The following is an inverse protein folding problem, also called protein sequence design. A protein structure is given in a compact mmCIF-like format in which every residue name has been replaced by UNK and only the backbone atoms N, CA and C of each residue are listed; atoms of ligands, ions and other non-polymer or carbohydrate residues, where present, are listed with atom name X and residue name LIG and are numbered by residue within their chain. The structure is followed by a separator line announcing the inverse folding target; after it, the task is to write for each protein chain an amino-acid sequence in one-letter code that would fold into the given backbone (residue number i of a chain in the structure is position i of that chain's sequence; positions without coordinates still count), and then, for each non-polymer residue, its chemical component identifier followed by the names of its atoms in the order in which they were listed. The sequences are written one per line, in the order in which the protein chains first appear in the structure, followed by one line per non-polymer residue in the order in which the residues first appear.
data_IF_389055892788
#
_entry.id   IF_389055892788
#
_cell.length_a   1.000
_cell.length_b   1.000
_cell.length_c   1.000
_cell.angle_alpha   90.00
_cell.angle_beta   90.00
_cell.angle_gamma   90.00
#
_symmetry.space_group_name_H-M   'P 1'
#
loop_
_entity.id
_entity.type
_entity.pdbx_description
1 polymer ?
#
# COMPACT_ATOMS: atom_id res chain seq x y z
N UNK A 1 -7.08 24.88 -33.03
CA UNK A 1 -5.72 24.72 -32.84
C UNK A 1 -6.16 24.68 -30.78
N UNK A 2 -6.36 23.79 -29.79
CA UNK A 2 -6.35 23.32 -29.15
C UNK A 2 -6.13 22.32 -27.77
N UNK A 3 -4.72 22.43 -27.89
CA UNK A 3 -4.10 21.26 -26.90
C UNK A 3 -4.60 21.39 -25.44
N UNK A 4 -5.56 20.35 -25.46
CA UNK A 4 -5.94 20.21 -24.17
C UNK A 4 -4.69 19.16 -23.68
N UNK A 5 -3.93 19.72 -23.09
CA UNK A 5 -2.83 18.37 -22.22
C UNK A 5 -3.06 18.41 -20.97
N UNK A 6 -3.53 16.99 -21.13
CA UNK A 6 -3.91 16.29 -20.09
C UNK A 6 -2.86 16.52 -18.74
N UNK A 7 -4.30 17.11 -17.99
CA UNK A 7 -3.21 16.80 -16.71
C UNK A 7 -3.16 15.32 -15.69
N UNK A 8 -1.93 14.52 -15.69
CA UNK A 8 -1.03 13.90 -15.71
C UNK A 8 -0.12 14.16 -14.24
N UNK A 9 -1.18 14.69 -13.46
CA UNK A 9 0.46 15.20 -12.44
C UNK A 9 -0.76 15.12 -11.48
N UNK A 10 -1.03 14.58 -10.40
CA UNK A 10 -1.87 13.91 -9.27
C UNK A 10 -2.33 12.87 -8.62
N UNK A 11 -1.84 11.80 -8.77
CA UNK A 11 -1.74 10.72 -7.79
C UNK A 11 -0.27 10.10 -7.76
N UNK A 12 0.81 10.86 -7.35
CA UNK A 12 1.59 10.51 -6.64
C UNK A 12 2.09 11.29 -5.07
N UNK A 13 1.33 12.22 -4.60
CA UNK A 13 0.95 12.87 -3.28
C UNK A 13 0.58 12.01 -1.93
N UNK A 14 -0.05 10.91 -2.32
CA UNK A 14 -0.98 10.29 -1.03
C UNK A 14 -0.49 9.17 -0.08
N UNK A 15 0.98 8.93 -0.34
CA UNK A 15 1.60 8.06 0.49
C UNK A 15 2.35 8.41 1.90
N UNK A 16 2.49 9.80 1.84
CA UNK A 16 2.77 10.80 3.65
C UNK A 16 2.06 10.46 4.68
N UNK A 17 0.75 10.24 4.79
CA UNK A 17 -0.22 10.66 5.49
C UNK A 17 0.31 9.67 7.01
N UNK A 18 1.38 10.08 7.11
CA UNK A 18 1.49 9.60 9.28
C UNK A 18 0.46 10.59 10.20
N UNK A 19 -0.14 9.62 10.77
CA UNK A 19 -1.26 10.49 11.84
C UNK A 19 -0.58 11.53 12.77
N UNK A 20 -0.49 12.43 12.44
CA UNK A 20 -0.01 13.73 12.92
C UNK A 20 -1.51 13.57 14.70
N UNK A 21 -0.62 13.13 15.63
CA UNK A 21 -0.90 13.46 17.21
C UNK A 21 -0.49 15.34 17.53
N UNK A 22 -1.89 15.78 16.95
CA UNK A 22 -1.80 17.04 18.11
C UNK A 22 -1.71 16.69 19.33
N UNK A 23 -0.89 16.96 20.91
CA UNK A 23 -1.09 16.95 22.40
C UNK A 23 -2.08 18.04 22.07
N UNK A 24 -2.89 17.91 22.76
CA UNK A 24 -3.82 19.43 24.15
C UNK A 24 -3.05 20.28 23.96
N UNK A 25 -3.39 21.74 23.75
CA UNK A 25 -3.70 22.67 25.07
C UNK A 25 -3.96 24.07 24.08
N UNK A 26 -4.96 24.49 23.81
CA UNK A 26 -5.00 25.99 24.31
C UNK A 26 -6.28 26.89 23.17
N UNK A 27 -7.28 26.83 23.56
CA UNK A 27 -8.14 28.17 24.05
C UNK A 27 -8.21 29.05 22.54
N UNK A 28 -8.11 28.92 21.34
CA UNK A 28 -8.28 29.84 20.13
C UNK A 28 -9.89 29.73 19.79
N UNK A 29 -10.36 30.78 19.77
CA UNK A 29 -11.89 30.94 19.12
C UNK A 29 -12.49 30.29 17.70
N UNK A 30 -11.19 30.25 16.94
CA UNK A 30 -11.26 29.69 15.58
C UNK A 30 -10.54 27.55 15.97
N UNK A 31 -11.00 27.18 16.78
CA UNK A 31 -10.48 26.07 16.91
C UNK A 31 -11.60 25.47 16.67
N UNK A 32 -12.93 25.49 17.37
CA UNK A 32 -14.20 24.88 17.64
C UNK A 32 -14.63 24.40 16.34
N UNK A 33 -14.63 25.94 15.20
CA UNK A 33 -14.93 25.71 13.67
C UNK A 33 -14.18 24.87 13.02
N UNK A 34 -12.91 24.61 13.68
CA UNK A 34 -12.25 23.91 12.50
C UNK A 34 -12.01 22.15 13.09
N UNK A 35 -12.31 22.21 14.17
CA UNK A 35 -12.35 20.61 14.69
C UNK A 35 -14.21 20.33 14.68
N UNK A 36 -15.40 21.25 14.10
CA UNK A 36 -16.51 20.55 13.63
C UNK A 36 -16.03 19.94 12.37
N UNK A 37 -15.57 20.91 11.69
CA UNK A 37 -14.86 20.36 9.75
C UNK A 37 -14.33 19.07 9.90
N UNK A 38 -13.12 18.94 10.54
CA UNK A 38 -12.19 17.82 10.90
C UNK A 38 -13.17 16.79 11.29
N UNK A 39 -14.34 16.79 12.44
CA UNK A 39 -14.87 15.89 12.57
C UNK A 39 -16.34 15.52 11.74
N UNK A 40 -16.49 16.74 10.82
CA UNK A 40 -17.37 16.62 9.33
C UNK A 40 -16.58 15.70 8.76
N UNK A 41 -15.35 15.50 8.22
CA UNK A 41 -14.63 14.93 7.22
C UNK A 41 -14.23 13.53 7.80
N UNK A 42 -14.40 13.53 8.94
CA UNK A 42 -13.70 12.11 9.79
C UNK A 42 -14.84 11.49 10.25
N UNK A 43 -16.15 11.98 10.82
CA UNK A 43 -17.69 11.32 11.59
C UNK A 43 -18.36 10.82 10.28
N UNK A 44 -19.23 10.45 10.90
CA UNK A 44 -20.23 9.43 10.21
C UNK A 44 -21.04 10.23 9.03
N UNK A 45 -20.97 11.38 9.39
CA UNK A 45 -21.63 12.03 8.03
C UNK A 45 -20.63 11.95 6.72
N UNK A 46 -19.92 12.09 6.84
CA UNK A 46 -19.57 11.39 5.67
C UNK A 46 -19.46 9.70 5.30
N UNK A 47 -19.11 9.28 6.15
CA UNK A 47 -19.54 7.64 6.12
C UNK A 47 -20.75 7.63 5.15
N UNK A 48 -22.05 8.45 5.25
CA UNK A 48 -23.30 8.34 5.01
C UNK A 48 -23.10 8.60 3.45
N UNK A 49 -22.40 9.96 2.63
CA UNK A 49 -22.07 10.30 1.78
C UNK A 49 -21.29 9.29 0.76
N UNK A 50 -20.23 9.02 1.50
CA UNK A 50 -20.05 7.74 0.81
C UNK A 50 -20.39 6.83 0.44
N UNK A 51 -21.55 6.13 1.36
CA UNK A 51 -22.46 5.49 0.86
C UNK A 51 -22.97 5.57 -0.24
N UNK A 52 -23.76 6.90 -0.15
CA UNK A 52 -24.44 7.54 -0.68
C UNK A 52 -23.59 7.72 -2.64
N UNK A 53 -22.52 7.77 -2.35
CA UNK A 53 -22.03 8.24 -3.73
C UNK A 53 -21.51 6.44 -4.35
N UNK A 54 -21.10 5.53 -3.75
CA UNK A 54 -21.20 4.43 -4.11
C UNK A 54 -22.62 3.41 -4.50
N UNK A 55 -23.47 4.13 -4.35
CA UNK A 55 -24.80 3.31 -4.49
C UNK A 55 -25.44 4.17 -6.01
N UNK A 56 -24.81 5.68 -6.28
CA UNK A 56 -25.06 6.64 -7.36
C UNK A 56 -24.04 5.58 -8.19
N UNK A 57 -23.01 5.66 -7.92
CA UNK A 57 -22.05 5.39 -9.06
C UNK A 57 -22.63 3.67 -9.57
N UNK A 58 -22.44 3.02 -8.53
CA UNK A 58 -23.29 1.53 -8.84
C UNK A 58 -24.48 1.75 -9.74
N UNK A 59 -25.35 2.41 -9.35
CA UNK A 59 -26.19 2.68 -9.83
C UNK A 59 -26.45 2.87 -11.79
N UNK A 60 -25.70 4.29 -11.87
CA UNK A 60 -25.20 4.19 -13.16
C UNK A 60 -24.45 3.43 -14.07
N UNK A 61 -23.90 2.79 -13.31
CA UNK A 61 -23.16 1.57 -13.75
C UNK A 61 -24.25 0.71 -14.24
N UNK A 62 -24.83 0.31 -13.75
CA UNK A 62 -26.35 -1.15 -14.26
C UNK A 62 -27.22 -0.50 -15.07
N UNK A 63 -27.46 1.00 -15.10
CA UNK A 63 -28.86 1.62 -15.81
C UNK A 63 -27.95 2.23 -17.01
N UNK A 64 -26.79 1.63 -17.73
CA UNK A 64 -26.32 2.26 -18.83
C UNK A 64 -25.40 3.63 -19.12
N UNK A 65 -25.03 4.57 -18.29
CA UNK A 65 -23.99 5.42 -18.62
C UNK A 65 -22.98 4.93 -19.24
N UNK A 66 -22.94 4.70 -20.07
CA UNK A 66 -21.11 4.62 -20.58
C UNK A 66 -20.51 3.12 -19.97
N UNK A 67 -21.01 2.26 -19.88
CA UNK A 67 -20.88 1.00 -18.77
C UNK A 67 -20.19 -0.07 -19.71
N UNK A 68 -19.87 0.03 -21.23
CA UNK A 68 -18.91 -0.19 -21.62
C UNK A 68 -17.45 0.16 -21.36
N UNK A 69 -17.98 1.54 -21.43
CA UNK A 69 -16.76 2.51 -21.09
C UNK A 69 -15.85 2.33 -19.81
N UNK A 70 -16.96 2.34 -18.79
CA UNK A 70 -16.37 2.18 -17.07
C UNK A 70 -15.58 0.41 -17.33
N UNK A 71 -16.45 -0.10 -17.92
CA UNK A 71 -16.19 -2.07 -17.97
C UNK A 71 -15.00 -2.37 -18.21
N UNK A 72 -14.46 -1.81 -19.71
CA UNK A 72 -13.07 -1.54 -19.69
C UNK A 72 -12.37 -0.95 -19.11
N UNK A 73 -12.86 -0.16 -18.52
CA UNK A 73 -11.51 0.60 -17.53
C UNK A 73 -11.45 0.03 -16.22
N UNK A 74 -12.33 -0.90 -15.59
CA UNK A 74 -11.98 -1.40 -14.57
C UNK A 74 -11.48 -3.05 -14.83
N UNK A 75 -11.25 -3.78 -16.28
CA UNK A 75 -11.02 -4.62 -16.74
C UNK A 75 -9.47 -4.15 -16.66
N UNK A 76 -9.12 -3.43 -17.37
CA UNK A 76 -7.33 -2.84 -16.97
C UNK A 76 -7.16 -2.28 -15.70
N UNK A 77 -7.48 -1.93 -15.01
CA UNK A 77 -7.24 -2.00 -12.77
C UNK A 77 -7.05 -3.46 -12.79
N UNK A 78 -7.92 -4.01 -13.01
CA UNK A 78 -8.02 -5.38 -12.50
C UNK A 78 -6.79 -5.88 -13.00
N UNK A 79 -6.63 -6.30 -14.49
CA UNK A 79 -5.39 -6.88 -14.68
C UNK A 79 -4.24 -6.38 -14.48
N UNK A 80 -3.90 -5.10 -14.46
CA UNK A 80 -2.47 -4.85 -13.42
C UNK A 80 -2.89 -5.13 -12.25
N UNK A 81 -3.87 -5.15 -11.63
CA UNK A 81 -3.21 -5.64 -10.40
C UNK A 81 -3.53 -7.22 -9.98
N UNK A 82 -4.08 -7.26 -10.87
CA UNK A 82 -3.99 -9.15 -10.61
C UNK A 82 -2.55 -9.82 -11.42
N UNK A 83 -1.83 -8.48 -12.23
CA UNK A 83 -0.37 -9.00 -12.83
C UNK A 83 0.46 -8.55 -11.48
N UNK A 84 0.34 -7.66 -10.76
CA UNK A 84 1.48 -7.08 -10.29
C UNK A 84 1.24 -8.12 -8.52
N UNK A 85 -0.01 -8.71 -8.71
CA UNK A 85 -0.55 -9.42 -6.95
C UNK A 85 0.53 -10.67 -7.40
N UNK A 86 -0.04 -11.81 -8.95
CA UNK A 86 0.58 -12.54 -8.98
C UNK A 86 2.38 -12.49 -9.45
N UNK A 87 2.96 -11.61 -9.73
CA UNK A 87 4.25 -11.20 -9.68
C UNK A 87 5.33 -11.73 -8.86
N UNK A 88 4.34 -11.29 -7.56
CA UNK A 88 4.75 -11.69 -6.14
C UNK A 88 5.19 -12.93 -6.36
N UNK A 89 4.42 -13.76 -6.62
CA UNK A 89 4.23 -15.28 -6.31
C UNK A 89 5.13 -15.77 -7.32
N UNK A 90 5.66 -15.07 -8.60
CA UNK A 90 6.30 -15.78 -9.06
C UNK A 90 8.15 -15.49 -9.22
N UNK A 91 8.29 -14.38 -8.67
CA UNK A 91 9.63 -13.65 -8.28
C UNK A 91 10.17 -14.49 -6.83
N UNK A 92 8.73 -14.47 -5.91
CA UNK A 92 9.34 -16.02 -4.73
C UNK A 92 9.96 -17.01 -5.50
N UNK A 93 9.06 -17.64 -6.52
CA UNK A 93 9.63 -19.05 -6.81
C UNK A 93 10.91 -19.04 -7.79
N UNK A 94 11.39 -17.75 -7.81
CA UNK A 94 12.47 -18.22 -8.44
C UNK A 94 13.62 -17.49 -7.42
N UNK A 95 12.93 -16.52 -6.42
CA UNK A 95 13.97 -15.89 -5.21
C UNK A 95 14.04 -17.22 -4.33
N UNK A 96 13.53 -17.39 -4.47
CA UNK A 96 13.51 -18.88 -3.19
C UNK A 96 14.48 -20.41 -3.90
N UNK A 97 14.25 -20.38 -5.30
CA UNK A 97 15.34 -21.46 -6.00
C UNK A 97 16.72 -20.50 -5.92
N UNK A 98 16.91 -19.73 -6.03
CA UNK A 98 18.21 -18.51 -5.98
C UNK A 98 18.73 -18.22 -4.55
N UNK A 99 19.44 -19.41 -4.36
CA UNK A 99 20.15 -19.12 -3.84
C UNK A 99 20.26 -18.84 -2.10
N UNK A 100 20.36 -20.27 -1.21
CA UNK A 100 21.35 -20.29 -0.26
C UNK A 100 22.66 -21.53 -0.59
N UNK A 101 23.86 -21.35 -1.09
CA UNK A 101 24.72 -21.67 -1.14
C UNK A 101 25.45 -21.59 0.11
N UNK A 102 24.95 -22.47 1.15
CA UNK A 102 25.55 -23.08 2.39
C UNK A 102 26.11 -21.67 3.27
N UNK A 103 25.25 -21.71 4.10
CA UNK A 103 25.76 -21.23 5.80
C UNK A 103 27.09 -22.19 6.13
N UNK A 104 28.40 -21.26 6.05
CA UNK A 104 29.71 -22.18 6.35
C UNK A 104 29.37 -22.66 7.73
N UNK A 105 28.44 -23.03 8.41
CA UNK A 105 27.98 -23.49 9.54
C UNK A 105 28.38 -25.25 9.80
N UNK A 106 28.46 -25.75 8.65
CA UNK A 106 28.74 -27.17 9.11
C UNK A 106 29.87 -27.12 8.98
N UNK A 107 30.96 -26.42 8.26
CA UNK A 107 32.11 -26.25 7.90
C UNK A 107 33.11 -26.05 9.21
N UNK A 108 32.63 -24.85 9.93
CA UNK A 108 32.87 -24.82 11.26
C UNK A 108 32.59 -25.34 12.55
N UNK A 109 31.38 -25.94 12.40
CA UNK A 109 31.31 -26.94 13.46
C UNK A 109 32.12 -28.15 12.93
N UNK A 110 32.45 -28.52 11.89
CA UNK A 110 33.50 -29.85 11.50
C UNK A 110 35.17 -29.49 12.17
N UNK A 111 35.00 -28.25 11.58
CA UNK A 111 36.37 -27.56 11.93
C UNK A 111 37.07 -27.81 13.26
N UNK A 112 35.58 -27.07 14.31
CA UNK A 112 35.42 -26.98 16.11
C UNK A 112 35.78 -28.64 16.42
N UNK A 113 35.27 -29.88 15.97
CA UNK A 113 35.61 -31.20 16.00
C UNK A 113 36.78 -31.74 15.80
N UNK A 114 37.35 -31.51 14.07
CA UNK A 114 38.61 -31.43 13.90
C UNK A 114 39.84 -30.82 14.45
N UNK A 115 39.22 -29.66 15.36
CA UNK A 115 40.61 -29.45 16.01
C UNK A 115 41.04 -30.44 17.19
N UNK A 116 42.09 -31.51 17.37
CA UNK A 116 42.21 -32.42 18.09
C UNK A 116 43.57 -31.58 18.86
N UNK A 117 42.80 -31.60 20.26
CA UNK A 117 43.86 -30.31 21.56
C UNK A 117 44.74 -30.48 21.41
N UNK A 118 44.91 -28.81 21.09
CA UNK A 118 46.36 -28.58 21.44
C UNK A 118 46.35 -28.68 22.81
N UNK A 119 46.21 -29.96 23.35
CA UNK A 119 46.81 -30.16 25.09
C UNK A 119 48.42 -29.57 25.08
N UNK A 120 48.62 -28.62 25.86
CA UNK A 120 49.33 -28.66 26.82
C UNK A 120 51.10 -27.81 26.25
N UNK A 121 51.18 -27.27 26.81
CA UNK A 121 52.46 -26.81 28.22
C UNK A 121 52.57 -25.30 28.02
N UNK A 122 52.77 -24.91 29.47
CA UNK A 122 52.94 -25.62 31.07
C UNK A 122 54.00 -26.43 31.28
#
# INVERSE_FOLDING_TARGET
MWRKNTLITAPILLTLVTPAFASSGGSLPWEGPLEQIQESITGPVAGYIALAAVAIAGGMLIFGGELNDFARRLVYVVLVAGILLGATTIVGLFGATGASIGEPQELISTLKYLKPGERGNG
#
